data_IF_922958455924
#
_entry.id   IF_922958455924
#
_cell.length_a   1.000
_cell.length_b   1.000
_cell.length_c   1.000
_cell.angle_alpha   90.00
_cell.angle_beta   90.00
_cell.angle_gamma   90.00
#
_symmetry.space_group_name_H-M   'P 1'
#
loop_
_entity.id
_entity.type
_entity.pdbx_description
1 polymer ?
#
# COMPACT_ATOMS: atom_id res chain seq x y z
N UNK A 1 -22.74 -14.46 13.91
CA UNK A 1 -22.74 -13.68 13.07
C UNK A 1 -22.09 -13.44 12.78
N UNK A 2 -21.86 -13.45 12.90
CA UNK A 2 -21.51 -13.00 12.20
C UNK A 2 -21.10 -12.75 11.24
N UNK A 3 -21.14 -12.57 11.04
CA UNK A 3 -21.06 -11.94 10.66
C UNK A 3 -20.46 -11.30 10.58
N UNK A 4 -20.50 -11.22 9.58
CA UNK A 4 -19.68 -11.10 9.37
C UNK A 4 -19.19 -10.49 8.87
N UNK A 5 -19.47 -10.85 8.56
CA UNK A 5 -18.94 -9.57 8.51
C UNK A 5 -18.14 -9.68 8.04
N UNK A 6 -18.65 -10.13 7.42
CA UNK A 6 -17.69 -9.71 7.19
C UNK A 6 -16.86 -8.82 6.78
N UNK A 7 -16.72 -8.05 7.22
CA UNK A 7 -16.60 -7.17 7.05
C UNK A 7 -14.94 -7.38 5.89
N UNK A 8 -14.85 -6.15 4.82
CA UNK A 8 -13.92 -6.41 4.07
C UNK A 8 -12.67 -6.80 5.07
N UNK A 9 -11.87 -7.58 4.37
CA UNK A 9 -10.63 -7.94 4.78
C UNK A 9 -9.51 -6.82 4.59
N UNK A 10 -9.78 -5.62 3.44
CA UNK A 10 -9.39 -4.51 3.70
C UNK A 10 -8.96 -3.70 4.78
N UNK A 11 -8.08 -2.97 5.57
CA UNK A 11 -8.34 -2.51 6.83
C UNK A 11 -7.91 -3.13 7.77
N UNK A 12 -7.86 -4.48 7.63
CA UNK A 12 -7.60 -5.03 8.34
C UNK A 12 -5.90 -5.60 8.86
N UNK A 13 -5.54 -5.22 10.00
CA UNK A 13 -4.09 -5.33 10.24
C UNK A 13 -3.35 -6.53 9.34
N UNK A 14 -3.86 -7.50 9.22
CA UNK A 14 -2.71 -8.29 8.75
C UNK A 14 -2.96 -7.89 7.11
N UNK A 15 -3.59 -7.21 6.35
CA UNK A 15 -3.26 -6.29 5.18
C UNK A 15 -2.17 -4.85 4.89
N UNK A 16 -1.06 -5.67 4.58
CA UNK A 16 -0.59 -4.65 4.66
C UNK A 16 0.59 -4.40 3.12
N UNK A 17 1.06 -3.20 2.94
CA UNK A 17 1.94 -3.30 2.24
C UNK A 17 3.09 -2.90 2.47
N UNK A 18 4.86 -3.66 1.92
CA UNK A 18 5.71 -2.84 2.17
C UNK A 18 6.50 -2.78 0.77
N UNK A 19 7.59 -1.97 0.90
CA UNK A 19 8.29 -1.46 -0.43
C UNK A 19 9.74 -0.70 0.08
N UNK A 20 10.55 -0.28 -0.96
CA UNK A 20 11.70 0.30 -0.87
C UNK A 20 11.36 1.95 -1.55
N UNK A 21 11.75 2.87 -0.95
CA UNK A 21 11.11 4.20 -1.82
C UNK A 21 12.22 4.19 -2.62
N UNK A 22 12.56 5.57 -3.38
CA UNK A 22 13.25 6.07 -4.61
C UNK A 22 14.56 6.35 -3.37
N UNK A 23 14.70 6.23 -2.09
CA UNK A 23 16.09 6.52 -1.71
C UNK A 23 16.35 5.57 -0.59
N UNK A 24 15.89 4.23 -1.33
CA UNK A 24 15.95 3.05 -0.52
C UNK A 24 15.62 2.95 1.01
N UNK A 25 14.43 3.70 1.65
CA UNK A 25 14.09 3.47 2.78
C UNK A 25 12.70 2.64 2.70
N UNK A 26 12.63 1.71 4.06
CA UNK A 26 12.01 1.10 3.82
C UNK A 26 10.44 1.48 4.22
N UNK A 27 9.64 1.24 2.98
CA UNK A 27 7.92 1.90 3.90
C UNK A 27 7.24 0.74 4.53
N UNK A 28 6.49 0.90 5.34
CA UNK A 28 5.09 -0.30 5.21
C UNK A 28 3.68 0.76 5.54
N UNK A 29 2.88 0.20 4.65
CA UNK A 29 1.96 0.74 5.00
C UNK A 29 0.36 0.22 5.71
N UNK A 30 -0.70 0.22 5.72
CA UNK A 30 -1.89 -0.44 5.85
C UNK A 30 -2.65 -0.62 4.74
N UNK A 31 -3.12 -1.64 4.08
CA UNK A 31 -3.73 -1.95 2.71
C UNK A 31 -5.28 -1.22 2.97
N UNK A 32 -5.34 -0.34 2.08
CA UNK A 32 -7.32 -0.06 2.00
C UNK A 32 -8.02 -0.63 1.26
N UNK A 33 -7.16 -1.09 -0.24
CA UNK A 33 -8.27 -1.14 -1.03
C UNK A 33 -7.38 -1.25 -1.92
N UNK A 34 -7.25 -2.29 -3.14
CA UNK A 34 -6.45 -3.13 -4.56
C UNK A 34 -6.60 -3.76 -5.16
N UNK A 35 -6.44 -3.56 -6.51
CA UNK A 35 -7.13 -4.34 -7.80
C UNK A 35 -5.61 -4.59 -8.48
N UNK A 36 -5.86 -5.35 -9.71
CA UNK A 36 -4.81 -5.60 -10.61
C UNK A 36 -4.13 -4.69 -11.01
N UNK A 37 -4.81 -3.49 -10.55
CA UNK A 37 -3.84 -2.12 -11.41
C UNK A 37 -3.44 -1.33 -10.53
N UNK A 38 -3.77 -1.33 -9.46
CA UNK A 38 -3.65 0.06 -8.38
C UNK A 38 -3.86 -0.86 -6.93
N UNK A 39 -3.43 -0.04 -6.13
CA UNK A 39 -3.50 -0.60 -4.86
C UNK A 39 -3.57 0.96 -3.88
N UNK A 40 -4.25 0.70 -3.15
CA UNK A 40 -4.23 2.21 -1.86
C UNK A 40 -3.80 1.62 -0.59
N UNK A 41 -3.45 2.99 0.28
CA UNK A 41 -2.32 2.09 1.53
C UNK A 41 -2.34 3.53 2.32
N UNK A 42 -2.41 3.78 3.36
CA UNK A 42 -1.67 5.01 4.31
C UNK A 42 -0.81 4.36 5.38
N UNK A 43 -0.02 5.45 5.43
CA UNK A 43 1.46 5.37 6.25
C UNK A 43 1.25 6.28 7.22
N UNK A 44 1.43 6.01 8.32
CA UNK A 44 1.40 6.42 9.68
C UNK A 44 2.81 7.35 9.31
N UNK A 45 2.90 7.96 9.21
CA UNK A 45 4.20 8.85 9.03
C UNK A 45 4.27 10.29 8.87
N UNK A 46 4.82 11.32 9.89
CA UNK A 46 4.24 12.92 9.26
C UNK A 46 5.62 13.04 8.69
N UNK A 47 6.48 12.34 8.70
CA UNK A 47 7.14 12.52 7.65
C UNK A 47 7.68 11.72 6.48
N UNK A 48 6.55 12.04 5.83
CA UNK A 48 6.39 11.27 4.73
C UNK A 48 7.81 11.35 3.65
N UNK A 49 7.84 9.85 3.12
CA UNK A 49 8.92 9.55 2.23
C UNK A 49 8.81 9.32 0.69
N UNK A 50 7.19 10.15 0.73
CA UNK A 50 6.89 9.31 -0.76
C UNK A 50 6.71 10.44 -1.32
N UNK A 51 6.92 10.58 -2.92
CA UNK A 51 6.33 11.59 -3.70
C UNK A 51 5.78 11.06 -5.12
N UNK A 52 5.40 12.31 -5.39
CA UNK A 52 4.27 12.16 -6.82
C UNK A 52 5.07 11.12 -7.95
N UNK A 53 4.80 10.25 -8.27
CA UNK A 53 5.69 9.72 -9.78
C UNK A 53 6.89 9.05 -9.57
N UNK A 54 7.01 8.71 -7.67
CA UNK A 54 8.36 8.08 -7.53
C UNK A 54 7.76 6.26 -8.20
N UNK A 55 8.85 5.70 -8.66
CA UNK A 55 8.96 4.17 -8.68
C UNK A 55 9.52 3.39 -7.24
N UNK A 56 8.11 2.68 -6.75
CA UNK A 56 8.43 2.60 -5.27
C UNK A 56 8.88 0.76 -5.72
N UNK A 57 10.07 0.25 -5.52
CA UNK A 57 10.75 -1.02 -5.77
C UNK A 57 10.50 -2.21 -4.72
N UNK A 58 10.35 -3.11 -4.78
CA UNK A 58 10.01 -4.38 -4.21
C UNK A 58 8.64 -3.83 -3.23
N UNK A 59 7.85 -3.59 -4.14
CA UNK A 59 6.25 -3.58 -3.58
C UNK A 59 5.49 -4.50 -3.63
N UNK A 60 5.70 -4.84 -2.11
CA UNK A 60 4.45 -6.29 -2.29
C UNK A 60 3.22 -5.90 -0.70
N UNK A 61 2.25 -6.57 -1.85
CA UNK A 61 0.50 -6.59 -1.26
C UNK A 61 0.53 -7.99 -0.15
N UNK A 62 0.42 -7.84 0.68
CA UNK A 62 0.73 -8.93 1.40
C UNK A 62 -0.84 -9.38 2.23
N UNK A 63 -1.86 -10.22 2.17
CA UNK A 63 -3.27 -10.31 2.87
C UNK A 63 -3.06 -11.56 3.62
N UNK A 64 -3.48 -11.34 5.05
CA UNK A 64 -2.62 -12.70 5.84
C UNK A 64 -1.13 -13.08 5.63
N UNK A 65 -1.06 -14.42 5.31
CA UNK A 65 0.38 -14.97 5.01
C UNK A 65 0.56 -14.80 3.56
N UNK A 66 0.05 -14.25 3.25
CA UNK A 66 0.25 -14.58 1.52
C UNK A 66 0.50 -13.22 0.65
N UNK A 67 1.83 -12.92 0.10
CA UNK A 67 2.06 -12.27 -0.94
C UNK A 67 1.13 -12.41 -1.90
N UNK A 68 0.40 -11.36 -2.35
CA UNK A 68 -0.78 -11.24 -3.61
C UNK A 68 -0.05 -10.64 -4.68
N UNK A 69 0.71 -9.94 -4.85
CA UNK A 69 1.60 -9.05 -5.45
C UNK A 69 3.13 -8.70 -4.81
N UNK A 70 4.19 -9.00 -5.70
CA UNK A 70 5.51 -8.39 -5.63
C UNK A 70 6.60 -8.09 -7.14
N UNK A 71 6.23 -6.32 -7.08
CA UNK A 71 7.32 -5.93 -7.92
C UNK A 71 7.17 -4.65 -7.82
N UNK A 72 6.93 -3.76 -9.08
CA UNK A 72 7.33 -2.24 -8.97
C UNK A 72 6.13 -1.81 -8.81
N UNK A 73 5.58 -0.35 -8.28
CA UNK A 73 4.79 0.46 -8.26
C UNK A 73 4.91 2.22 -8.63
N UNK A 74 4.31 2.81 -9.06
CA UNK A 74 4.49 4.48 -9.19
C UNK A 74 3.61 4.73 -8.13
N UNK A 75 3.59 5.98 -7.66
CA UNK A 75 3.38 6.64 -6.52
C UNK A 75 1.98 7.37 -7.41
N UNK A 76 1.12 7.74 -7.29
CA UNK A 76 -0.20 8.50 -8.36
C UNK A 76 -0.64 9.42 -7.18
N UNK A 77 -0.74 9.32 -6.29
CA UNK A 77 -1.47 10.57 -5.77
C UNK A 77 -1.68 10.34 -4.35
N UNK A 78 -1.36 11.47 -3.81
CA UNK A 78 -1.07 11.17 -2.01
C UNK A 78 -1.50 12.20 -1.17
N UNK A 79 -2.45 12.16 -0.41
CA UNK A 79 -3.42 13.17 0.65
C UNK A 79 -2.58 12.38 1.54
N UNK A 80 -2.49 13.66 2.43
CA UNK A 80 -2.42 14.13 4.02
C UNK A 80 -3.32 14.39 4.72
N UNK A 81 -3.58 13.32 5.36
CA UNK A 81 -4.60 14.16 6.33
C UNK A 81 -4.31 14.41 7.64
N UNK A 82 -2.68 14.69 7.88
CA UNK A 82 -2.18 15.27 9.18
C UNK A 82 -1.77 14.13 9.79
N UNK A 83 -2.29 13.42 10.02
CA UNK A 83 -1.64 12.39 10.66
C UNK A 83 -1.18 10.60 9.77
N UNK A 84 -2.03 10.70 8.77
CA UNK A 84 -1.53 9.61 7.90
C UNK A 84 -1.44 10.00 6.70
N UNK A 85 -0.74 9.55 5.73
CA UNK A 85 -0.76 9.73 4.54
C UNK A 85 -1.08 8.79 3.33
N UNK A 86 -2.24 9.10 2.63
CA UNK A 86 -3.41 8.10 1.66
C UNK A 86 -2.27 7.94 0.55
N UNK A 87 -1.58 6.72 0.02
CA UNK A 87 -1.01 6.67 -1.22
C UNK A 87 -1.69 5.91 -1.88
N UNK A 88 -2.21 6.16 -3.23
CA UNK A 88 -2.66 5.37 -4.54
C UNK A 88 -1.50 5.19 -5.12
N UNK A 89 -1.10 3.42 -5.30
CA UNK A 89 -0.13 3.65 -7.00
C UNK A 89 -0.85 2.61 -7.69
N UNK A 90 -0.01 2.81 -9.10
CA UNK A 90 -0.39 1.79 -10.24
C UNK A 90 0.70 0.85 -9.84
N UNK A 91 0.57 -0.49 -10.21
CA UNK A 91 1.06 -1.53 -10.18
C UNK A 91 1.48 -1.97 -12.28
N UNK A 92 2.99 -1.47 -11.67
CA UNK A 92 3.25 -1.87 -12.90
C UNK A 92 3.82 -3.40 -13.72
N UNK A 93 4.05 -4.20 -12.64
CA UNK A 93 4.40 -5.57 -13.16
C UNK A 93 2.84 -6.51 -13.01
N UNK A 94 3.11 -7.67 -14.00
CA UNK A 94 1.77 -8.38 -13.86
C UNK A 94 2.23 -9.37 -12.03
N UNK A 95 1.03 -9.81 -11.89
CA UNK A 95 0.63 -10.78 -11.13
C UNK A 95 0.95 -11.63 -11.34
#
# INVERSE_FOLDING_TARGET
>A
MTNPVVPSPIGRKDSFIVCTNSQRAPVRGSLMHFSYQNAIFEVYNPFSILQLSEVLAEFKIVVGERTLYAGRAVVRSLVNTGIMLVCEVTLVDAW
#
